data_IF_969098813721
#
_entry.id   IF_969098813721
#
_cell.length_a   1.000
_cell.length_b   1.000
_cell.length_c   1.000
_cell.angle_alpha   90.00
_cell.angle_beta   90.00
_cell.angle_gamma   90.00
#
_symmetry.space_group_name_H-M   'P 1'
#
loop_
_entity.id
_entity.type
_entity.pdbx_description
1 polymer ?
#
# COMPACT_ATOMS: atom_id res chain seq x y z
N UNK A 1 13.10 1.35 17.63
CA UNK A 1 13.37 2.19 16.85
C UNK A 1 13.01 1.54 15.34
N UNK A 2 12.11 2.12 14.39
CA UNK A 2 11.95 1.65 13.23
C UNK A 2 12.76 1.42 12.57
N UNK A 3 13.07 0.14 12.12
CA UNK A 3 14.01 0.68 10.37
C UNK A 3 13.50 1.45 9.60
N UNK A 4 14.23 2.66 9.13
CA UNK A 4 14.19 3.72 8.08
C UNK A 4 14.05 3.83 6.74
N UNK A 5 13.31 3.81 6.40
CA UNK A 5 13.13 3.12 4.43
C UNK A 5 14.03 3.85 3.93
N UNK A 6 15.05 3.01 3.36
CA UNK A 6 15.32 3.43 1.90
C UNK A 6 15.33 4.75 1.41
N UNK A 7 14.16 4.81 0.86
CA UNK A 7 13.51 6.17 0.16
C UNK A 7 13.93 7.40 0.80
N UNK A 8 14.22 7.29 2.50
CA UNK A 8 14.50 8.57 3.02
C UNK A 8 15.89 8.93 2.85
N UNK A 9 17.20 8.00 2.00
CA UNK A 9 18.03 8.18 2.16
C UNK A 9 18.61 10.19 2.08
N UNK A 10 19.65 10.81 2.38
CA UNK A 10 19.82 12.11 2.18
C UNK A 10 18.83 13.04 2.74
N UNK A 11 17.61 12.49 3.13
CA UNK A 11 16.59 13.18 3.92
C UNK A 11 16.34 13.92 5.09
N UNK A 12 16.46 14.99 5.39
CA UNK A 12 16.08 15.21 7.19
C UNK A 12 14.55 15.19 7.21
N UNK A 13 14.38 14.05 8.12
CA UNK A 13 12.79 14.16 8.45
C UNK A 13 12.89 15.13 9.98
N UNK A 14 12.12 16.18 9.65
CA UNK A 14 11.94 17.25 10.23
C UNK A 14 10.24 17.74 9.65
N UNK A 15 10.18 18.73 10.49
CA UNK A 15 8.71 19.77 10.45
C UNK A 15 8.24 20.14 8.99
N UNK A 16 9.09 20.12 8.32
CA UNK A 16 9.22 20.15 6.84
C UNK A 16 8.15 19.31 6.13
N UNK A 17 8.15 17.86 6.88
CA UNK A 17 7.96 16.94 6.09
C UNK A 17 6.38 17.19 6.97
N UNK A 18 5.62 17.58 7.35
CA UNK A 18 4.32 17.87 7.60
C UNK A 18 3.23 18.30 6.91
N UNK A 19 2.45 18.40 6.61
CA UNK A 19 0.97 19.08 5.39
C UNK A 19 0.95 20.09 6.11
N UNK A 20 1.24 21.52 4.93
CA UNK A 20 0.98 22.75 5.48
C UNK A 20 1.75 23.85 5.98
N UNK A 21 3.15 23.68 6.18
CA UNK A 21 3.95 23.72 6.96
C UNK A 21 4.57 25.12 5.83
N UNK A 22 4.65 26.56 6.50
CA UNK A 22 4.68 27.87 5.68
C UNK A 22 5.88 28.13 4.36
N UNK A 23 6.94 27.21 4.51
CA UNK A 23 7.82 27.05 3.61
C UNK A 23 7.55 25.10 3.10
N UNK A 24 6.83 24.26 2.30
CA UNK A 24 7.53 23.28 1.30
C UNK A 24 8.39 23.23 0.31
N UNK A 25 8.91 24.28 -0.40
CA UNK A 25 9.54 25.19 -1.48
C UNK A 25 8.49 25.15 -3.07
N UNK A 26 7.56 26.31 -2.34
CA UNK A 26 7.30 27.10 -3.54
C UNK A 26 7.18 26.66 -5.37
N UNK A 27 5.82 26.83 -5.04
CA UNK A 27 4.76 27.55 -5.95
C UNK A 27 5.13 27.03 -7.77
N UNK A 28 4.92 26.28 -8.75
CA UNK A 28 4.25 26.88 -10.18
C UNK A 28 3.14 26.00 -10.03
N UNK A 29 1.71 26.50 -10.62
CA UNK A 29 0.28 25.66 -10.70
C UNK A 29 0.53 24.25 -11.81
N UNK A 30 0.16 23.69 -12.06
CA UNK A 30 -0.61 22.87 -13.49
C UNK A 30 -2.26 22.99 -13.13
N UNK A 31 -2.49 23.02 -14.32
CA UNK A 31 -4.09 22.89 -14.47
C UNK A 31 -4.94 21.43 -14.09
N UNK A 32 -3.90 20.82 -13.74
CA UNK A 32 -4.25 19.32 -13.21
C UNK A 32 -4.26 18.67 -11.17
N UNK A 33 -3.65 19.84 -10.44
CA UNK A 33 -4.14 19.63 -9.30
C UNK A 33 -2.66 18.84 -8.39
N UNK A 34 -1.71 18.70 -9.33
CA UNK A 34 -0.44 17.99 -8.35
C UNK A 34 0.41 18.46 -9.03
N UNK A 35 1.53 19.61 -8.69
CA UNK A 35 2.62 20.38 -8.73
C UNK A 35 3.70 19.02 -8.72
N UNK A 36 4.72 19.56 -9.36
CA UNK A 36 5.93 19.53 -9.05
C UNK A 36 6.19 19.31 -7.31
N UNK A 37 7.04 18.25 -6.54
CA UNK A 37 7.92 17.93 -5.74
C UNK A 37 7.02 18.43 -4.43
N UNK A 38 5.83 18.69 -3.61
CA UNK A 38 5.62 18.38 -2.19
C UNK A 38 4.76 17.26 -2.01
N UNK A 39 5.30 16.29 -1.95
CA UNK A 39 4.53 15.42 -1.18
C UNK A 39 4.65 15.50 0.38
N UNK A 40 3.88 15.21 1.37
CA UNK A 40 3.94 15.61 2.79
C UNK A 40 3.30 14.68 3.68
N UNK A 41 2.77 14.50 5.06
CA UNK A 41 2.35 13.41 6.14
C UNK A 41 3.47 12.57 5.82
N UNK A 42 3.00 11.53 7.33
CA UNK A 42 3.64 10.54 7.35
C UNK A 42 3.44 9.56 6.43
N UNK A 43 2.74 9.03 5.61
CA UNK A 43 2.47 7.74 4.55
C UNK A 43 3.67 8.68 3.51
N UNK A 44 4.23 9.78 3.35
CA UNK A 44 5.43 9.89 2.50
C UNK A 44 6.47 10.16 2.99
N UNK A 45 6.74 10.47 4.22
CA UNK A 45 8.35 10.19 4.54
C UNK A 45 9.25 9.66 4.04
N UNK A 46 10.41 10.66 3.49
CA UNK A 46 11.49 10.17 2.92
C UNK A 46 10.98 9.72 1.36
N UNK A 47 9.55 10.58 0.84
CA UNK A 47 9.15 9.91 -0.37
C UNK A 47 8.90 8.79 -0.92
N UNK A 48 8.19 7.69 0.28
CA UNK A 48 7.78 6.33 0.39
C UNK A 48 6.91 6.04 -0.01
N UNK A 49 5.64 7.23 -0.55
CA UNK A 49 4.59 6.95 -1.21
C UNK A 49 4.55 7.06 -2.77
N UNK A 50 6.42 7.04 -3.21
CA UNK A 50 6.57 7.02 -4.82
C UNK A 50 7.11 6.39 -4.95
N UNK A 51 7.29 4.74 -3.96
CA UNK A 51 7.98 3.37 -4.60
C UNK A 51 6.72 2.47 -4.49
N UNK A 52 6.29 2.08 -5.80
CA UNK A 52 5.37 0.97 -6.29
C UNK A 52 5.42 0.67 -7.53
N UNK A 53 4.88 -0.32 -7.89
CA UNK A 53 4.61 -1.11 -9.07
C UNK A 53 3.07 -1.08 -9.93
N UNK A 54 2.84 -0.72 -10.91
CA UNK A 54 1.81 -0.47 -11.65
C UNK A 54 1.33 -1.34 -12.67
N UNK A 55 0.03 -1.99 -12.96
CA UNK A 55 0.11 -3.25 -13.91
C UNK A 55 0.39 -4.23 -13.79
N UNK A 56 0.59 -4.58 -12.10
CA UNK A 56 0.65 -6.17 -11.54
C UNK A 56 -0.44 -6.67 -11.64
N UNK A 57 -0.35 -8.06 -11.96
CA UNK A 57 -1.63 -9.04 -11.86
C UNK A 57 -1.40 -10.24 -11.22
N UNK A 58 -2.48 -10.88 -10.40
CA UNK A 58 -2.87 -12.11 -9.84
C UNK A 58 -1.69 -13.26 -10.56
N UNK A 59 -0.42 -13.64 -10.08
CA UNK A 59 -0.41 -14.80 -10.57
C UNK A 59 0.90 -14.38 -11.83
N UNK A 60 0.83 -12.98 -12.29
CA UNK A 60 1.48 -12.69 -13.25
C UNK A 60 2.92 -12.49 -12.69
N UNK A 61 3.93 -12.69 -13.72
CA UNK A 61 5.48 -12.51 -13.29
C UNK A 61 5.55 -11.08 -13.59
N UNK A 62 5.00 -10.56 -14.78
CA UNK A 62 5.13 -9.12 -14.89
C UNK A 62 4.30 -7.98 -14.73
N UNK A 63 4.75 -7.23 -14.08
CA UNK A 63 3.92 -5.70 -13.83
C UNK A 63 4.08 -5.13 -15.27
N UNK A 64 3.39 -4.34 -16.23
CA UNK A 64 3.25 -3.66 -16.98
C UNK A 64 4.13 -2.29 -16.98
N UNK A 65 3.73 -1.74 -16.03
CA UNK A 65 4.36 -0.29 -15.36
C UNK A 65 3.66 0.76 -16.14
N UNK A 66 2.65 0.22 -16.86
CA UNK A 66 1.40 0.98 -17.46
C UNK A 66 -0.20 0.80 -17.23
N UNK A 67 -1.08 1.02 -17.55
CA UNK A 67 -2.45 0.18 -17.30
C UNK A 67 -2.47 0.24 -15.66
N UNK A 68 -3.08 1.38 -14.89
CA UNK A 68 -3.43 0.76 -13.64
C UNK A 68 -5.13 1.08 -13.54
N UNK A 69 -5.87 0.90 -14.51
CA UNK A 69 -7.23 0.91 -14.87
C UNK A 69 -7.96 0.44 -13.13
N UNK A 70 -8.84 1.62 -12.86
CA UNK A 70 -9.60 0.52 -12.13
C UNK A 70 -10.38 -0.49 -12.27
N UNK A 71 -10.75 -0.55 -13.31
CA UNK A 71 -11.31 -1.92 -14.05
C UNK A 71 -10.51 -1.99 -15.48
N UNK A 72 -9.28 -3.13 -14.82
CA UNK A 72 -8.67 -3.93 -15.70
C UNK A 72 -9.58 -4.00 -17.18
N UNK A 73 -8.79 -4.65 -18.23
CA UNK A 73 -9.41 -4.92 -19.33
C UNK A 73 -8.63 -5.49 -20.08
N UNK A 74 -8.73 -6.42 -21.04
CA UNK A 74 -7.90 -7.32 -22.08
C UNK A 74 -6.28 -6.43 -22.54
N UNK A 75 -6.49 -5.06 -22.53
CA UNK A 75 -5.32 -4.70 -23.16
C UNK A 75 -4.38 -4.24 -21.82
N UNK A 76 -4.49 -4.26 -20.78
CA UNK A 76 -4.18 -4.25 -19.50
C UNK A 76 -3.20 -5.36 -19.49
N UNK A 77 -4.09 -6.33 -19.47
CA UNK A 77 -3.21 -7.76 -18.94
C UNK A 77 -2.06 -7.65 -20.73
N UNK A 78 -2.25 -7.49 -21.79
CA UNK A 78 -1.57 -7.56 -22.44
C UNK A 78 -0.05 -6.93 -22.98
N UNK A 79 -0.40 -5.70 -21.89
CA UNK A 79 0.71 -4.85 -21.58
C UNK A 79 1.69 -5.30 -20.72
N UNK A 80 1.03 -6.36 -19.53
CA UNK A 80 1.45 -6.95 -18.77
C UNK A 80 1.83 -8.45 -19.26
N UNK A 81 2.45 -8.63 -20.40
CA UNK A 81 3.44 -9.42 -21.29
C UNK A 81 2.34 -10.59 -21.12
N UNK A 82 1.13 -10.37 -22.03
CA UNK A 82 -0.10 -11.14 -21.90
C UNK A 82 -0.68 -12.18 -20.94
N UNK A 83 -0.59 -11.64 -19.80
CA UNK A 83 -0.92 -11.80 -18.72
C UNK A 83 -2.28 -13.18 -18.45
N UNK A 84 -2.04 -14.13 -18.09
CA UNK A 84 -3.17 -14.35 -17.47
C UNK A 84 -3.33 -14.88 -16.32
N UNK A 85 -4.41 -13.89 -15.23
CA UNK A 85 -4.24 -13.92 -13.82
C UNK A 85 -4.80 -15.08 -13.37
N UNK A 86 -4.47 -15.69 -12.30
CA UNK A 86 -4.95 -16.98 -11.69
C UNK A 86 -5.94 -16.23 -11.10
N UNK A 87 -6.83 -17.47 -10.88
CA UNK A 87 -8.15 -17.36 -9.83
C UNK A 87 -8.16 -16.81 -8.55
N UNK A 88 -8.78 -16.07 -7.62
CA UNK A 88 -8.38 -15.98 -6.34
C UNK A 88 -7.95 -16.68 -5.24
N UNK A 89 -7.26 -16.56 -4.87
CA UNK A 89 -6.37 -17.36 -3.99
C UNK A 89 -6.58 -17.52 -2.19
N UNK A 90 -7.06 -16.18 -2.28
CA UNK A 90 -7.10 -15.07 -1.19
C UNK A 90 -8.35 -15.84 -0.16
N UNK A 91 -7.95 -16.52 1.17
CA UNK A 91 -9.00 -17.17 2.23
C UNK A 91 -8.66 -18.55 1.71
N UNK A 92 -7.63 -18.96 0.61
CA UNK A 92 -7.54 -20.16 0.74
C UNK A 92 -8.80 -21.42 0.34
N UNK A 93 -9.55 -20.21 -0.82
CA UNK A 93 -10.79 -21.46 -1.07
C UNK A 93 -11.98 -21.33 -0.64
N UNK A 94 -11.82 -20.86 0.79
CA UNK A 94 -13.11 -20.60 1.39
C UNK A 94 -13.65 -19.26 1.63
N UNK A 95 -15.19 -18.73 0.72
CA UNK A 95 -15.62 -17.66 0.28
C UNK A 95 -15.65 -16.55 1.71
N UNK A 96 -16.00 -17.21 2.58
CA UNK A 96 -16.36 -16.41 3.68
C UNK A 96 -14.97 -16.15 4.48
N UNK A 97 -14.26 -16.48 4.71
CA UNK A 97 -12.89 -16.18 4.45
C UNK A 97 -12.34 -15.47 3.54
N UNK A 98 -12.24 -15.68 2.84
CA UNK A 98 -12.16 -14.77 1.96
C UNK A 98 -12.23 -13.27 1.99
N UNK A 99 -14.09 -13.11 2.10
CA UNK A 99 -14.95 -12.18 2.62
C UNK A 99 -14.37 -11.38 3.67
N UNK A 100 -13.63 -12.36 4.76
CA UNK A 100 -13.30 -11.25 5.70
C UNK A 100 -12.12 -10.43 5.56
N UNK A 101 -11.07 -10.90 4.29
CA UNK A 101 -10.33 -10.56 4.23
C UNK A 101 -9.99 -9.17 3.16
N UNK A 102 -11.41 -9.52 2.59
CA UNK A 102 -11.56 -8.26 1.27
C UNK A 102 -11.24 -6.91 1.96
N UNK A 103 -10.58 -6.27 1.20
CA UNK A 103 -11.01 -4.62 1.69
C UNK A 103 -11.73 -3.69 0.40
N UNK A 104 -12.21 -4.17 -0.61
CA UNK A 104 -12.62 -3.65 -1.61
C UNK A 104 -13.67 -4.33 -2.25
N UNK A 105 -15.40 -3.66 -2.67
CA UNK A 105 -16.75 -4.67 -2.96
C UNK A 105 -16.34 -5.99 -2.16
N UNK A 106 -16.17 -5.13 -1.14
CA UNK A 106 -16.74 -6.74 -0.58
C UNK A 106 -17.54 -7.77 -0.40
N UNK A 107 -18.85 -6.89 -0.68
CA UNK A 107 -19.96 -7.73 -0.62
C UNK A 107 -20.70 -7.93 -2.10
N UNK A 108 -19.50 -7.54 -3.48
CA UNK A 108 -19.77 -7.76 -5.06
C UNK A 108 -21.08 -6.83 -5.19
N UNK A 109 -21.27 -5.78 -4.75
CA UNK A 109 -22.60 -4.67 -4.92
C UNK A 109 -21.80 -3.88 -6.14
N UNK A 110 -21.10 -3.73 -6.56
CA UNK A 110 -20.71 -3.24 -7.70
C UNK A 110 -21.91 -3.71 -8.86
N UNK A 111 -21.95 -2.77 -10.09
CA UNK A 111 -22.81 -3.14 -10.91
C UNK A 111 -21.63 -3.85 -12.51
N UNK A 112 -20.41 -3.27 -12.06
CA UNK A 112 -19.23 -3.82 -12.88
C UNK A 112 -19.03 -5.27 -12.37
N UNK A 113 -19.62 -5.51 -11.65
CA UNK A 113 -18.97 -7.35 -10.72
C UNK A 113 -17.69 -7.40 -10.23
N UNK A 114 -17.34 -8.65 -9.70
CA UNK A 114 -16.04 -8.15 -9.33
C UNK A 114 -14.83 -8.14 -9.92
N UNK A 115 -14.40 -6.68 -10.53
CA UNK A 115 -13.59 -6.37 -11.01
C UNK A 115 -12.23 -6.78 -10.61
N UNK A 116 -12.20 -6.51 -9.17
CA UNK A 116 -11.20 -6.57 -8.17
C UNK A 116 -10.46 -8.17 -8.45
N UNK A 117 -11.05 -9.24 -8.91
CA UNK A 117 -10.46 -10.03 -8.61
C UNK A 117 -9.43 -10.65 -9.78
N UNK A 118 -8.98 -10.01 -10.30
CA UNK A 118 -7.48 -9.89 -11.21
C UNK A 118 -6.42 -9.35 -9.99
N UNK A 119 -6.52 -8.55 -8.84
CA UNK A 119 -5.71 -7.57 -8.78
C UNK A 119 -4.75 -8.40 -7.51
N UNK A 120 -3.29 -7.85 -7.30
CA UNK A 120 -2.38 -8.57 -6.50
C UNK A 120 -2.97 -9.03 -5.45
N UNK A 121 -4.24 -8.30 -4.42
CA UNK A 121 -4.34 -8.81 -2.77
C UNK A 121 -5.52 -10.00 -2.84
N UNK A 122 -6.24 -10.40 -4.18
CA UNK A 122 -6.86 -11.54 -4.20
C UNK A 122 -5.72 -12.64 -4.64
N UNK A 123 -4.19 -12.22 -4.77
CA UNK A 123 -3.80 -14.12 -4.84
C UNK A 123 -2.47 -13.01 -4.28
N UNK A 124 -2.39 -13.26 -2.39
CA UNK A 124 -1.17 -12.44 -2.05
C UNK A 124 -0.03 -13.29 -2.18
N UNK A 125 1.04 -12.04 -2.87
CA UNK A 125 2.37 -11.94 -3.09
C UNK A 125 3.34 -13.51 -4.39
N UNK A 126 1.96 -13.09 -5.46
CA UNK A 126 1.64 -13.79 -6.22
C UNK A 126 2.44 -13.10 -7.34
N UNK A 127 2.07 -11.57 -7.48
CA UNK A 127 2.22 -11.10 -8.60
C UNK A 127 4.06 -10.75 -8.65
N UNK A 128 4.72 -10.89 -9.58
CA UNK A 128 6.24 -10.52 -10.19
C UNK A 128 6.68 -12.04 -9.42
N UNK A 129 5.81 -13.01 -9.42
CA UNK A 129 6.64 -14.56 -8.99
C UNK A 129 7.43 -14.82 -9.90
N UNK A 130 8.79 -15.04 -9.85
CA UNK A 130 9.11 -15.68 -10.56
C UNK A 130 10.49 -15.03 -11.55
N UNK A 131 10.01 -13.37 -11.67
CA UNK A 131 10.81 -12.74 -12.33
C UNK A 131 12.09 -12.05 -11.78
N UNK A 132 12.80 -12.11 -12.37
CA UNK A 132 14.22 -11.45 -12.13
C UNK A 132 14.59 -10.24 -11.82
N UNK A 133 13.47 -9.60 -12.47
CA UNK A 133 13.32 -7.99 -12.50
C UNK A 133 12.24 -7.33 -11.87
N UNK A 134 11.63 -7.99 -11.32
CA UNK A 134 10.55 -7.59 -10.16
C UNK A 134 11.22 -6.24 -9.09
N UNK A 135 10.92 -5.31 -9.05
CA UNK A 135 11.62 -4.75 -7.63
C UNK A 135 10.98 -4.71 -6.52
N UNK A 136 11.41 -5.63 -5.31
CA UNK A 136 11.43 -5.97 -4.00
C UNK A 136 11.14 -4.73 -3.04
N UNK A 137 11.82 -3.49 -3.56
CA UNK A 137 12.07 -1.68 -2.88
C UNK A 137 11.26 -1.30 -4.12
N UNK A 138 10.39 -2.00 -4.50
CA UNK A 138 9.33 -0.38 -6.20
C UNK A 138 10.06 0.08 -7.26
N UNK A 139 9.05 0.68 -7.65
CA UNK A 139 9.84 1.45 -9.07
C UNK A 139 9.60 3.15 -8.33
N UNK A 140 10.67 4.06 -8.49
CA UNK A 140 9.96 5.51 -8.05
C UNK A 140 9.47 5.73 -9.16
N UNK A 141 8.12 6.49 -9.37
CA UNK A 141 6.72 7.15 -9.57
C UNK A 141 5.90 5.86 -10.09
N UNK A 142 6.59 4.59 -9.84
CA UNK A 142 5.60 3.45 -10.45
C UNK A 142 5.37 3.07 -11.63
N UNK A 143 5.53 3.52 -12.24
CA UNK A 143 5.30 3.59 -14.02
C UNK A 143 6.81 3.70 -14.43
N UNK A 144 6.74 3.81 -15.96
CA UNK A 144 7.38 3.64 -17.00
C UNK A 144 7.85 5.54 -16.96
N UNK A 145 9.16 5.64 -17.16
CA UNK A 145 9.96 6.98 -17.41
C UNK A 145 9.06 7.97 -18.25
N UNK A 146 8.50 7.34 -19.26
CA UNK A 146 7.58 8.41 -20.20
C UNK A 146 6.16 8.93 -19.24
N UNK A 147 5.63 8.25 -18.47
CA UNK A 147 4.82 9.38 -18.10
C UNK A 147 4.80 10.54 -17.01
N UNK A 148 3.91 11.48 -17.36
CA UNK A 148 4.27 12.83 -16.50
C UNK A 148 4.52 12.49 -15.05
N UNK A 149 3.31 11.68 -14.33
CA UNK A 149 2.90 11.94 -12.89
C UNK A 149 3.09 10.58 -12.32
N UNK A 150 3.32 10.22 -11.08
CA UNK A 150 3.70 11.72 -10.04
C UNK A 150 5.61 12.23 -10.54
N UNK A 151 5.52 13.14 -10.55
CA UNK A 151 7.01 13.69 -10.70
C UNK A 151 7.58 13.12 -9.49
N UNK A 152 8.90 13.11 -9.80
CA UNK A 152 9.57 12.55 -8.38
C UNK A 152 10.69 13.55 -7.90
N UNK A 153 11.05 13.61 -6.59
CA UNK A 153 12.03 14.35 -6.36
C UNK A 153 13.24 13.41 -5.72
N UNK A 154 13.53 12.22 -5.43
CA UNK A 154 14.46 11.61 -4.94
C UNK A 154 15.18 12.01 -5.97
N UNK A 155 16.60 13.04 -6.31
CA UNK A 155 17.75 13.26 -6.90
C UNK A 155 18.51 12.20 -7.30
N UNK A 156 18.52 11.12 -6.63
CA UNK A 156 19.80 9.88 -6.52
C UNK A 156 18.74 8.95 -7.44
N UNK A 157 17.77 8.94 -7.68
CA UNK A 157 17.17 7.29 -8.15
C UNK A 157 16.40 8.30 -9.29
N UNK A 158 16.48 7.99 -10.44
CA UNK A 158 15.78 8.30 -12.24
C UNK A 158 14.24 7.58 -11.99
N UNK A 159 13.55 9.00 -12.24
CA UNK A 159 11.91 8.04 -12.32
C UNK A 159 11.84 6.50 -13.68
N UNK A 160 11.27 5.69 -12.95
CA UNK A 160 11.09 4.54 -12.90
C UNK A 160 12.36 3.77 -12.84
N UNK A 161 13.66 4.43 -12.00
CA UNK A 161 14.58 3.53 -11.46
C UNK A 161 14.17 2.63 -10.32
N UNK A 162 14.82 1.57 -10.67
CA UNK A 162 14.56 0.64 -8.97
C UNK A 162 15.10 1.13 -7.43
N UNK A 163 13.68 0.54 -6.67
CA UNK A 163 14.11 1.37 -5.44
C UNK A 163 15.02 0.49 -4.76
N UNK A 164 15.64 -0.64 -5.17
CA UNK A 164 16.67 -1.61 -4.43
C UNK A 164 17.99 -0.71 -4.75
N UNK A 165 17.89 0.08 -5.64
CA UNK A 165 19.12 1.13 -5.93
C UNK A 165 19.61 1.77 -4.95
N UNK A 166 18.71 2.03 -4.00
CA UNK A 166 18.73 3.55 -3.08
C UNK A 166 19.50 2.85 -1.46
N UNK A 167 20.40 3.97 -1.52
CA UNK A 167 21.20 3.79 -0.46
C UNK A 167 20.65 2.93 0.94
N UNK A 168 21.33 2.33 1.72
CA UNK A 168 21.36 2.39 3.56
C UNK A 168 20.75 3.70 3.85
N UNK A 169 20.13 3.40 5.15
CA UNK A 169 19.72 4.66 5.85
C UNK A 169 20.16 4.53 6.97
N UNK A 170 21.71 5.08 7.18
CA UNK A 170 22.18 4.73 8.39
C UNK A 170 22.53 3.47 8.81
N UNK A 171 22.95 2.91 9.92
CA UNK A 171 23.06 1.33 10.47
C UNK A 171 22.18 0.75 10.53
N UNK A 172 21.17 1.18 10.81
CA UNK A 172 19.66 0.46 10.92
C UNK A 172 19.57 -0.09 12.42
N UNK A 173 18.33 -0.75 12.81
CA UNK A 173 18.44 -1.13 13.80
C UNK A 173 19.04 -3.00 14.00
N UNK A 174 20.05 -3.19 15.28
CA UNK A 174 20.02 -4.48 15.70
C UNK A 174 18.70 -5.58 16.61
N UNK A 175 18.45 -6.30 15.04
CA UNK A 175 17.50 -7.23 15.34
C UNK A 175 17.82 -9.41 16.08
N UNK A 176 17.39 -9.35 17.48
CA UNK A 176 18.14 -10.85 17.88
C UNK A 176 16.88 -11.96 17.55
N UNK A 177 17.31 -12.78 17.08
CA UNK A 177 16.54 -13.46 16.04
C UNK A 177 15.96 -14.83 17.59
N UNK A 178 14.84 -14.91 17.24
CA UNK A 178 13.88 -15.27 18.23
C UNK A 178 13.27 -14.34 18.77
N UNK A 179 13.70 -13.06 18.54
CA UNK A 179 12.59 -11.90 19.61
C UNK A 179 11.36 -11.59 18.91
N UNK A 180 10.80 -10.57 19.63
CA UNK A 180 9.59 -9.95 19.12
C UNK A 180 10.25 -8.76 19.11
N UNK A 181 9.92 -8.13 18.20
CA UNK A 181 10.03 -6.52 17.37
C UNK A 181 8.91 -5.67 16.69
N UNK A 182 9.01 -4.74 16.55
CA UNK A 182 7.98 -3.86 16.29
C UNK A 182 8.25 -3.04 14.65
N UNK A 183 7.67 -3.39 13.98
CA UNK A 183 7.90 -2.66 12.32
C UNK A 183 6.49 -1.68 12.07
N UNK A 184 6.77 -0.84 11.35
CA UNK A 184 5.89 0.28 11.16
C UNK A 184 5.23 0.55 9.83
N UNK A 185 4.35 1.31 9.45
CA UNK A 185 4.13 1.38 8.30
C UNK A 185 2.94 2.59 8.34
N UNK A 186 3.09 3.90 7.38
CA UNK A 186 1.85 4.73 6.99
C UNK A 186 1.00 4.63 5.82
N UNK A 187 -0.55 5.00 5.45
CA UNK A 187 -1.08 5.12 4.37
C UNK A 187 -0.50 7.14 4.31
N UNK A 188 -0.56 6.94 2.99
CA UNK A 188 -0.08 8.44 2.37
C UNK A 188 -1.44 8.33 1.12
N UNK A 189 -1.80 7.15 0.39
CA UNK A 189 -2.86 6.84 -0.57
C UNK A 189 -3.47 5.22 -0.14
N UNK A 190 -4.59 5.22 0.14
CA UNK A 190 -5.15 3.69 0.35
C UNK A 190 -5.75 3.16 -1.27
N UNK A 191 -5.10 2.46 -1.55
CA UNK A 191 -5.81 1.30 -2.71
C UNK A 191 -6.08 -0.12 -2.05
N UNK A 192 -6.69 -0.04 -1.35
CA UNK A 192 -7.22 -1.63 0.19
C UNK A 192 -5.93 -2.70 -0.35
N UNK A 193 -6.38 -3.53 0.24
CA UNK A 193 -5.25 -4.83 0.37
C UNK A 193 -4.94 -5.30 1.10
N UNK A 194 -4.05 -5.52 1.35
CA UNK A 194 -2.81 -6.48 2.36
C UNK A 194 -1.53 -6.46 2.28
N UNK A 195 -0.94 -6.39 3.27
CA UNK A 195 0.83 -6.36 3.58
C UNK A 195 1.55 -7.55 4.22
N UNK A 196 2.92 -7.84 3.85
CA UNK A 196 3.49 -8.56 4.78
C UNK A 196 5.10 -7.80 4.67
N UNK A 197 5.76 -8.91 5.74
CA UNK A 197 7.02 -8.13 5.80
C UNK A 197 7.95 -9.13 5.19
N UNK A 198 9.03 -9.52 5.17
CA UNK A 198 10.33 -10.23 4.76
C UNK A 198 11.24 -9.72 4.65
N UNK A 199 12.16 -10.48 5.05
CA UNK A 199 13.87 -10.40 4.96
C UNK A 199 14.51 -10.85 3.52
N UNK A 200 15.76 -10.42 3.43
CA UNK A 200 16.52 -10.64 2.09
C UNK A 200 17.84 -10.56 2.97
N UNK A 201 18.63 -11.56 2.94
CA UNK A 201 20.16 -11.88 3.87
C UNK A 201 20.93 -10.66 2.61
N UNK A 202 22.28 -9.86 2.56
CA UNK A 202 22.25 -9.13 1.56
C UNK A 202 23.65 -9.91 1.34
N UNK A 203 23.55 -9.76 0.28
CA UNK A 203 24.63 -10.66 -0.66
C UNK A 203 26.59 -9.86 -0.39
N UNK A 204 27.13 -10.94 0.04
CA UNK A 204 28.16 -10.58 -0.29
C UNK A 204 29.40 -10.18 -1.45
N UNK A 205 28.48 -10.49 -2.61
CA UNK A 205 28.58 -9.79 -3.75
C UNK A 205 28.30 -8.51 -3.88
N UNK A 206 27.54 -7.86 -2.71
CA UNK A 206 26.98 -7.06 -2.95
C UNK A 206 25.63 -6.73 -3.96
N UNK A 207 25.11 -7.87 -4.89
CA UNK A 207 24.26 -8.07 -5.21
C UNK A 207 22.66 -7.24 -4.62
N UNK A 208 22.00 -6.68 -5.59
CA UNK A 208 20.72 -5.96 -5.09
C UNK A 208 19.57 -7.23 -4.73
N UNK A 209 19.44 -7.06 -3.73
CA UNK A 209 17.81 -7.86 -3.43
C UNK A 209 17.01 -8.37 -4.47
N UNK A 210 16.70 -9.73 -4.38
CA UNK A 210 15.53 -9.67 -5.69
C UNK A 210 14.34 -10.03 -4.64
N UNK A 211 13.28 -10.44 -5.59
CA UNK A 211 11.73 -10.92 -5.00
C UNK A 211 12.22 -12.66 -4.21
N UNK A 212 12.96 -13.42 -4.95
CA UNK A 212 12.96 -14.45 -4.68
C UNK A 212 14.26 -14.45 -3.54
N UNK A 213 14.42 -13.44 -2.92
CA UNK A 213 15.26 -13.85 -1.74
C UNK A 213 14.04 -13.42 -0.70
N UNK A 214 13.46 -12.60 0.01
CA UNK A 214 12.47 -12.16 0.00
C UNK A 214 11.42 -13.35 0.28
N UNK A 215 11.30 -13.88 -0.65
CA UNK A 215 10.41 -14.95 -0.75
C UNK A 215 11.12 -16.38 0.18
N UNK A 216 11.93 -16.39 0.61
CA UNK A 216 12.81 -17.29 1.55
C UNK A 216 12.15 -16.78 3.18
N UNK A 217 12.17 -15.68 3.39
CA UNK A 217 12.30 -15.45 4.48
C UNK A 217 11.02 -14.69 5.14
N UNK A 218 9.82 -14.59 5.09
CA UNK A 218 8.40 -14.30 5.56
C UNK A 218 8.54 -13.92 6.92
N UNK A 219 7.98 -13.22 7.59
CA UNK A 219 8.15 -12.96 8.92
C UNK A 219 6.19 -13.22 9.22
N UNK A 220 6.41 -13.55 10.53
CA UNK A 220 5.43 -13.66 11.49
C UNK A 220 4.99 -12.60 11.74
N UNK A 221 3.96 -12.42 11.95
CA UNK A 221 2.73 -11.61 13.11
C UNK A 221 3.12 -12.10 14.44
N UNK A 222 2.92 -11.14 15.08
CA UNK A 222 2.95 -12.09 16.65
C UNK A 222 1.18 -11.25 17.18
N UNK A 223 0.32 -11.80 17.65
CA UNK A 223 -0.84 -11.05 18.05
C UNK A 223 -1.88 -11.16 16.94
N UNK A 224 -2.61 -10.71 17.70
CA UNK A 224 -4.07 -10.37 16.81
C UNK A 224 -4.90 -8.98 16.68
N UNK A 225 -3.94 -7.97 16.96
CA UNK A 225 -3.70 -6.55 17.01
C UNK A 225 -2.76 -5.77 16.51
N UNK A 226 -2.93 -4.91 15.79
CA UNK A 226 -2.24 -3.86 15.13
C UNK A 226 -2.17 -2.45 15.74
N UNK A 227 -1.24 -1.52 15.95
CA UNK A 227 -1.61 -0.70 17.15
C UNK A 227 -1.19 0.69 16.10
N UNK A 228 -2.52 1.98 16.34
CA UNK A 228 -2.66 3.07 15.69
C UNK A 228 -2.25 4.06 16.38
N UNK A 229 -0.64 4.09 15.95
CA UNK A 229 0.51 5.50 16.63
C UNK A 229 0.03 6.61 16.31
N UNK A 230 -0.26 7.58 16.90
CA UNK A 230 -0.55 8.81 16.21
C UNK A 230 1.22 9.67 16.49
N UNK A 231 1.51 10.39 15.40
CA UNK A 231 3.16 10.76 15.19
C UNK A 231 2.88 12.65 16.10
N UNK A 232 2.07 12.63 15.76
CA UNK A 232 1.76 14.31 16.42
C UNK A 232 1.64 14.24 18.23
N UNK A 233 1.35 12.86 18.62
CA UNK A 233 1.11 12.75 20.20
C UNK A 233 -0.38 13.84 19.92
N UNK A 234 -1.28 13.80 19.15
CA UNK A 234 -2.64 14.26 19.50
C UNK A 234 -3.31 13.50 20.37
N UNK A 235 -3.12 11.98 20.46
CA UNK A 235 -4.10 10.97 20.63
C UNK A 235 -3.12 10.23 21.33
N UNK A 236 -3.51 9.60 22.63
CA UNK A 236 -3.12 7.86 22.67
C UNK A 236 -2.91 7.16 21.66
N UNK A 237 -1.64 6.38 21.98
CA UNK A 237 -1.97 5.26 20.84
C UNK A 237 -3.21 4.15 21.23
N UNK A 238 -4.14 3.62 19.75
CA UNK A 238 -5.21 2.59 19.82
C UNK A 238 -4.99 1.59 19.47
N UNK A 239 -5.00 0.40 20.19
CA UNK A 239 -4.64 -1.23 19.53
C UNK A 239 -6.23 -1.35 19.06
N UNK A 240 -6.25 -1.91 17.83
CA UNK A 240 -7.34 -2.05 16.77
C UNK A 240 -6.95 -4.03 16.81
N UNK A 241 -8.38 -4.57 16.59
CA UNK A 241 -8.18 -6.15 15.68
C UNK A 241 -7.33 -6.13 14.47
N UNK A 242 -6.26 -7.30 14.20
CA UNK A 242 -5.76 -7.13 12.77
C UNK A 242 -6.55 -8.51 12.69
N UNK A 243 -6.47 -8.63 11.42
CA UNK A 243 -7.29 -9.84 10.33
C UNK A 243 -5.96 -9.82 9.42
N UNK A 244 -5.08 -11.39 9.84
CA UNK A 244 -4.05 -12.05 9.01
C UNK A 244 -4.75 -13.55 8.72
N UNK A 245 -4.21 -13.66 7.57
CA UNK A 245 -4.15 -15.33 6.83
C UNK A 245 -2.72 -15.63 6.56
N UNK A 246 -2.47 -16.81 6.79
CA UNK A 246 -1.77 -17.30 5.94
C UNK A 246 -1.93 -18.80 4.92
N UNK A 247 -3.56 -18.44 5.00
CA UNK A 247 -4.60 -19.41 3.87
C UNK A 247 -4.45 -18.82 2.61
N UNK A 248 -4.22 -19.69 1.37
CA UNK A 248 -4.24 -19.38 -0.15
C UNK A 248 -2.88 -18.15 -0.36
N UNK A 249 -1.95 -17.92 0.46
CA UNK A 249 -0.44 -16.60 0.20
C UNK A 249 0.96 -17.48 -0.72
N UNK A 250 1.59 -16.55 -1.22
CA UNK A 250 2.25 -17.03 -1.36
C UNK A 250 3.75 -16.05 -0.86
N UNK A 251 4.77 -16.85 -0.72
CA UNK A 251 5.40 -18.33 -0.56
C UNK A 251 3.90 -19.21 0.37
N UNK A 252 4.03 -19.99 0.42
CA UNK A 252 2.43 -20.89 0.64
C UNK A 252 2.96 -20.78 2.56
N UNK A 253 1.62 -20.51 3.11
CA UNK A 253 2.17 -20.30 4.05
C UNK A 253 2.31 -18.98 4.76
N UNK A 254 2.72 -18.32 4.33
CA UNK A 254 3.24 -16.69 4.56
C UNK A 254 2.51 -15.79 5.40
N UNK A 255 2.15 -15.42 5.95
CA UNK A 255 1.56 -14.42 6.90
C UNK A 255 1.06 -13.33 5.82
N UNK A 256 0.19 -12.59 6.05
CA UNK A 256 -0.76 -11.32 5.48
C UNK A 256 -1.51 -10.69 6.27
N UNK A 257 -1.21 -9.59 6.53
CA UNK A 257 -2.38 -9.20 7.01
C UNK A 257 -2.97 -8.25 6.35
N UNK A 258 -4.42 -7.60 6.46
CA UNK A 258 -5.36 -7.36 5.87
C UNK A 258 -4.97 -5.56 5.94
N UNK A 259 -4.87 -4.76 5.55
CA UNK A 259 -5.32 -3.13 5.71
C UNK A 259 -6.37 -2.66 6.17
N UNK A 260 -6.43 -2.29 7.46
CA UNK A 260 -7.42 -2.64 8.38
C UNK A 260 -8.54 -0.84 8.56
N UNK A 261 -7.77 -0.19 7.39
CA UNK A 261 -8.67 1.39 6.85
C UNK A 261 -9.29 0.97 5.50
N UNK A 262 -10.68 1.29 5.84
CA UNK A 262 -11.54 0.96 4.60
C UNK A 262 -11.80 2.04 4.11
N UNK A 263 -11.89 1.94 2.62
CA UNK A 263 -12.25 3.12 2.04
C UNK A 263 -14.00 3.25 1.72
N UNK A 264 -14.21 4.95 1.02
CA UNK A 264 -15.97 5.17 1.34
C UNK A 264 -16.28 3.89 0.34
N UNK A 265 -17.59 3.57 0.55
CA UNK A 265 -18.28 2.46 -0.38
C UNK A 265 -19.32 2.57 -1.51
N UNK A 266 -17.85 3.00 -2.74
CA UNK A 266 -18.43 2.96 -3.64
C UNK A 266 -16.71 2.02 -4.68
N UNK A 267 -16.98 2.10 -6.17
CA UNK A 267 -15.82 1.33 -6.71
C UNK A 267 -14.76 2.03 -6.51
N UNK A 268 -14.52 3.44 -6.60
CA UNK A 268 -13.37 4.48 -6.35
C UNK A 268 -13.28 4.75 -5.03
N UNK A 269 -14.09 4.41 -4.21
CA UNK A 269 -13.33 4.41 -2.81
C UNK A 269 -13.13 5.77 -2.12
N UNK A 270 -13.48 7.10 -3.04
CA UNK A 270 -14.27 8.66 -2.44
C UNK A 270 -15.13 9.10 -3.35
N UNK A 271 -15.77 9.93 -2.99
CA UNK A 271 -16.38 10.95 -3.42
C UNK A 271 -18.02 10.13 -3.83
N UNK A 272 -18.09 9.19 -2.91
CA UNK A 272 -19.37 8.12 -3.44
C UNK A 272 -20.82 9.14 -3.01
N UNK A 273 -21.77 9.03 -3.91
CA UNK A 273 -22.99 9.47 -3.79
C UNK A 273 -23.98 8.72 -4.37
N UNK A 274 -25.12 9.57 -3.34
CA UNK A 274 -26.44 8.54 -3.34
C UNK A 274 -26.99 9.16 -4.80
N UNK A 275 -27.34 8.57 -5.97
CA UNK A 275 -27.34 9.69 -7.68
C UNK A 275 -28.47 9.69 -7.51
N UNK A 276 -29.57 9.84 -6.77
CA UNK A 276 -30.84 10.46 -6.69
C UNK A 276 -30.80 12.37 -6.98
N UNK A 277 -29.33 13.05 -7.15
CA UNK A 277 -28.67 14.45 -6.91
C UNK A 277 -28.00 14.38 -7.81
N UNK A 278 -27.60 13.92 -8.64
CA UNK A 278 -26.86 15.06 -10.32
C UNK A 278 -26.24 13.56 -11.08
N UNK A 279 -27.17 13.17 -12.14
CA UNK A 279 -27.17 12.52 -13.00
C UNK A 279 -25.69 12.96 -14.51
N UNK A 280 -26.00 14.73 -14.26
CA UNK A 280 -25.33 15.56 -15.14
C UNK A 280 -24.09 15.57 -15.47
N UNK A 281 -22.99 14.74 -14.34
CA UNK A 281 -21.52 15.55 -14.26
C UNK A 281 -20.84 14.41 -14.58
N UNK A 282 -21.03 13.39 -14.57
CA UNK A 282 -19.95 12.40 -14.61
C UNK A 282 -20.47 11.51 -15.74
N UNK A 283 -20.83 11.19 -17.20
CA UNK A 283 -21.65 10.63 -17.80
C UNK A 283 -21.27 8.92 -17.96
N UNK A 284 -20.38 8.38 -18.57
CA UNK A 284 -20.24 6.93 -18.25
C UNK A 284 -19.01 6.03 -17.32
N UNK A 285 -18.88 7.13 -16.52
CA UNK A 285 -17.83 6.72 -15.50
C UNK A 285 -18.65 6.91 -14.24
N UNK A 286 -20.16 7.44 -14.61
CA UNK A 286 -20.82 7.67 -13.10
C UNK A 286 -21.04 6.31 -12.22
N UNK A 287 -20.64 4.74 -12.60
CA UNK A 287 -20.99 3.79 -11.94
C UNK A 287 -20.03 3.77 -10.76
N UNK A 288 -18.72 4.58 -11.06
CA UNK A 288 -17.57 4.55 -10.13
C UNK A 288 -17.53 5.12 -9.01
N UNK A 289 -18.45 6.42 -9.09
CA UNK A 289 -18.60 7.00 -7.84
C UNK A 289 -20.14 6.38 -7.29
N UNK A 290 -21.17 5.68 -7.17
CA UNK A 290 -22.31 5.18 -7.08
C UNK A 290 -21.90 4.65 -5.75
N UNK A 291 -22.29 5.18 -4.80
CA UNK A 291 -22.36 4.58 -3.08
C UNK A 291 -23.25 3.14 -2.93
N UNK A 292 -22.87 1.79 -2.76
CA UNK A 292 -23.28 1.26 -2.45
C UNK A 292 -24.56 1.10 -1.23
N UNK A 293 -25.57 0.80 -1.51
CA UNK A 293 -26.99 0.34 -0.88
C UNK A 293 -26.70 -0.30 0.53
N UNK A 294 -25.29 -0.85 0.83
CA UNK A 294 -25.05 -0.91 2.12
C UNK A 294 -24.02 -0.41 2.66
N UNK A 295 -24.18 0.49 3.75
CA UNK A 295 -22.88 1.01 4.74
C UNK A 295 -22.50 0.04 5.30
N UNK A 296 -21.90 -0.11 5.85
CA UNK A 296 -20.91 -0.77 6.75
C UNK A 296 -20.42 0.18 7.89
N UNK A 297 -21.05 1.07 8.42
CA UNK A 297 -20.76 2.03 9.56
C UNK A 297 -21.44 1.24 10.93
N UNK A 298 -20.52 0.97 11.60
CA UNK A 298 -21.32 0.95 13.25
C UNK A 298 -22.48 1.70 13.60
N UNK A 299 -23.04 1.11 14.14
CA UNK A 299 -24.35 2.26 15.03
C UNK A 299 -23.86 3.34 15.38
N UNK A 300 -24.75 4.54 15.16
CA UNK A 300 -24.20 5.79 15.03
C UNK A 300 -23.02 6.30 15.12
N UNK A 301 -22.04 5.80 14.11
CA UNK A 301 -20.77 6.15 13.38
C UNK A 301 -21.12 7.38 11.90
N UNK A 302 -20.47 8.42 11.98
CA UNK A 302 -20.99 9.36 11.02
C UNK A 302 -19.44 10.03 10.39
N UNK A 303 -19.31 9.98 8.73
CA UNK A 303 -18.18 10.88 8.30
C UNK A 303 -18.51 11.74 7.45
N UNK A 304 -17.75 12.69 7.47
CA UNK A 304 -17.77 13.71 6.26
C UNK A 304 -17.12 13.65 5.54
N UNK A 305 -16.00 12.60 5.46
CA UNK A 305 -15.04 12.05 4.38
C UNK A 305 -15.62 10.78 3.32
N UNK A 306 -16.63 9.67 4.39
CA UNK A 306 -17.37 9.28 3.33
C UNK A 306 -18.95 8.97 4.20
N UNK A 307 -19.81 9.61 3.71
CA UNK A 307 -21.24 10.30 3.89
C UNK A 307 -22.00 9.01 3.67
N UNK A 308 -21.59 7.97 2.35
CA UNK A 308 -22.50 7.26 2.24
C UNK A 308 -22.13 5.82 2.73
N UNK A 309 -21.19 5.87 3.71
CA UNK A 309 -20.48 4.26 4.35
C UNK A 309 -19.00 4.06 3.72
N UNK A 310 -19.05 2.99 4.49
CA UNK A 310 -17.45 2.48 4.35
C UNK A 310 -17.63 0.97 3.39
N UNK A 311 -16.50 0.52 2.67
CA UNK A 311 -16.38 -0.81 2.05
C UNK A 311 -16.32 -1.81 3.08
N UNK A 312 -16.17 -1.97 4.62
CA UNK A 312 -16.22 -2.55 5.64
C UNK A 312 -16.23 -1.83 6.84
N UNK A 313 -16.34 -2.52 8.30
CA UNK A 313 -16.36 -1.60 9.32
C UNK A 313 -14.81 -1.51 10.07
N UNK A 314 -14.95 0.09 10.09
CA UNK A 314 -13.57 0.92 10.59
C UNK A 314 -13.60 0.34 12.12
N UNK A 315 -12.50 -0.03 12.55
CA UNK A 315 -12.11 0.13 13.78
C UNK A 315 -12.04 1.10 14.84
N UNK A 316 -11.50 2.31 13.99
CA UNK A 316 -11.71 4.02 14.65
C UNK A 316 -12.62 4.80 13.63
N UNK A 317 -13.21 5.82 13.85
CA UNK A 317 -13.89 6.70 13.54
C UNK A 317 -12.99 7.46 12.61
N UNK A 318 -11.94 7.72 12.84
CA UNK A 318 -10.88 8.45 11.27
C UNK A 318 -10.02 8.05 10.57
N UNK A 319 -9.69 6.54 11.32
CA UNK A 319 -9.30 5.56 10.01
C UNK A 319 -10.13 5.54 8.88
N UNK A 320 -10.47 6.19 8.04
CA UNK A 320 -11.04 5.10 7.18
C UNK A 320 -10.82 6.75 5.86
N UNK A 321 -11.41 5.73 4.48
CA UNK A 321 -10.98 6.99 3.16
C UNK A 321 -9.83 6.24 2.07
N UNK A 322 -9.75 6.79 1.00
CA UNK A 322 -9.07 6.64 -0.51
C UNK A 322 -7.70 7.25 -0.19
N UNK A 323 -7.67 9.02 -0.09
CA UNK A 323 -6.69 9.58 0.46
C UNK A 323 -7.14 11.07 0.82
N UNK A 324 -6.15 11.96 0.97
CA UNK A 324 -5.73 13.03 1.32
C UNK A 324 -6.85 13.88 0.23
N UNK A 325 -7.73 14.77 0.40
CA UNK A 325 -8.68 15.16 -0.05
C UNK A 325 -8.00 16.50 -0.37
N UNK A 326 -8.39 17.26 -1.88
CA UNK A 326 -8.06 18.24 -2.12
C UNK A 326 -8.36 19.80 -2.79
N UNK A 327 -9.24 19.76 -2.22
CA UNK A 327 -10.21 20.97 -2.49
C UNK A 327 -9.59 22.43 -2.38
N UNK A 328 -9.62 22.50 -3.69
CA UNK A 328 -9.46 24.09 -3.62
C UNK A 328 -7.78 24.03 -3.57
N UNK A 329 -6.76 23.09 -3.60
CA UNK A 329 -5.14 23.37 -3.48
C UNK A 329 -5.31 22.94 -2.32
N UNK A 330 -5.78 23.11 -1.15
CA UNK A 330 -5.68 22.90 0.01
C UNK A 330 -5.36 21.12 0.66
N UNK A 331 -5.03 20.94 1.51
CA UNK A 331 -4.77 19.07 2.02
C UNK A 331 -6.14 19.74 3.04
N UNK A 332 -7.12 18.91 2.68
CA UNK A 332 -8.17 18.43 3.57
C UNK A 332 -8.89 17.32 3.50
N UNK A 333 -8.45 16.43 4.48
CA UNK A 333 -9.14 14.88 4.95
C UNK A 333 -7.96 14.20 5.61
N UNK A 334 -8.00 12.94 6.06
CA UNK A 334 -7.75 12.44 6.62
C UNK A 334 -6.24 12.07 6.14
N UNK A 335 -5.16 12.97 6.64
CA UNK A 335 -3.74 12.72 6.21
C UNK A 335 -3.12 11.58 6.47
N UNK A 336 -3.77 10.58 7.32
CA UNK A 336 -3.19 9.72 7.77
C UNK A 336 -2.12 9.54 8.35
N UNK A 337 -2.24 10.76 9.66
CA UNK A 337 -1.03 11.56 10.31
C UNK A 337 -0.97 10.29 11.59
N UNK A 338 -0.88 9.17 11.34
CA UNK A 338 -0.79 7.87 11.95
C UNK A 338 0.09 6.58 11.51
N UNK A 339 0.56 5.98 12.39
CA UNK A 339 1.06 5.14 11.64
C UNK A 339 0.60 3.60 12.09
N UNK A 340 0.71 2.46 11.32
CA UNK A 340 0.52 1.05 12.05
C UNK A 340 1.28 0.21 12.71
N UNK A 341 1.47 0.12 13.42
CA UNK A 341 2.62 -0.29 14.40
C UNK A 341 1.89 -2.02 14.51
N UNK A 342 3.12 -3.04 13.95
CA UNK A 342 2.91 -4.68 14.23
C UNK A 342 4.01 -4.76 14.63
N UNK A 343 3.62 -5.99 15.58
CA UNK A 343 4.75 -7.11 16.28
C UNK A 343 4.62 -8.51 15.65
N UNK A 344 6.11 -8.26 15.04
CA UNK A 344 6.93 -9.62 14.17
C UNK A 344 7.87 -10.30 14.83
N UNK A 345 7.87 -11.49 14.42
CA UNK A 345 8.90 -12.76 15.01
C UNK A 345 9.95 -12.53 13.99
N UNK A 346 11.07 -12.39 15.30
CA UNK A 346 12.31 -12.56 14.25
C UNK A 346 12.91 -14.46 14.21
N UNK A 347 13.17 -14.74 12.84
CA UNK A 347 13.48 -16.46 12.84
C UNK A 347 14.24 -16.67 13.41
N UNK A 348 14.23 -17.74 13.94
CA UNK A 348 15.44 -18.12 14.95
C UNK A 348 16.46 -19.23 13.67
N UNK A 349 15.77 -19.61 12.83
CA UNK A 349 16.88 -20.75 11.70
C UNK A 349 17.75 -19.64 10.57
N UNK A 350 16.96 -18.14 10.45
CA UNK A 350 18.13 -17.33 9.79
C UNK A 350 19.57 -17.35 10.30
N UNK A 351 20.77 -17.02 9.40
CA UNK A 351 21.97 -16.91 10.46
C UNK A 351 22.31 -15.35 10.24
N UNK A 352 23.30 -15.17 11.16
CA UNK A 352 23.50 -13.66 11.56
C UNK A 352 23.91 -12.79 10.28
N UNK A 353 23.70 -11.43 10.35
CA UNK A 353 24.49 -10.55 9.52
C UNK A 353 23.29 -9.50 8.61
N UNK A 354 23.75 -8.88 8.27
CA UNK A 354 23.18 -7.79 7.43
C UNK A 354 22.07 -8.24 6.57
N UNK A 355 20.79 -7.68 6.66
CA UNK A 355 19.00 -8.11 6.11
C UNK A 355 18.86 -6.65 5.66
N UNK A 356 17.85 -6.85 4.74
CA UNK A 356 16.93 -5.82 4.03
C UNK A 356 15.79 -6.12 4.57
N UNK A 357 15.03 -5.40 5.04
CA UNK A 357 13.49 -5.92 5.25
C UNK A 357 12.88 -4.71 4.11
N UNK A 358 11.92 -5.73 3.61
CA UNK A 358 11.03 -5.94 2.72
C UNK A 358 9.46 -5.65 3.18
N UNK A 359 9.31 -4.58 3.14
CA UNK A 359 7.58 -4.46 3.78
C UNK A 359 6.20 -4.48 1.88
N UNK A 360 6.03 -5.12 1.55
CA UNK A 360 4.85 -5.28 0.75
C UNK A 360 3.48 -4.99 0.77
N UNK A 361 2.95 -4.45 0.04
CA UNK A 361 1.75 -4.29 -0.15
C UNK A 361 1.23 -4.49 -1.32
N UNK A 362 -0.14 -5.33 -1.78
CA UNK A 362 -0.62 -5.73 -2.58
C UNK A 362 -2.10 -5.08 -2.53
N UNK A 363 -2.36 -4.09 -3.67
CA UNK A 363 -3.55 -3.59 -3.64
C UNK A 363 -4.86 -4.76 -3.58
N UNK A 364 -5.95 -3.92 -3.43
CA UNK A 364 -7.62 -4.14 -4.42
C UNK A 364 -8.12 -3.72 -5.01
N UNK A 365 -7.94 -2.59 -4.82
CA UNK A 365 -8.94 -2.05 -5.76
C UNK A 365 -8.31 -1.28 -7.46
N UNK A 366 -6.88 -1.62 -6.98
CA UNK A 366 -6.46 -1.27 -8.89
C UNK A 366 -5.35 -2.27 -8.88
N UNK A 367 -4.39 -2.51 -9.90
CA UNK A 367 -3.62 -3.45 -9.92
C UNK A 367 -1.89 -2.65 -9.67
N UNK A 368 -1.72 -2.67 -8.54
CA UNK A 368 -0.77 -1.98 -7.62
C UNK A 368 -0.19 -2.82 -6.97
N UNK A 369 1.10 -3.20 -6.84
CA UNK A 369 2.03 -3.47 -5.66
C UNK A 369 3.45 -2.38 -5.24
N UNK A 370 2.91 -2.21 -4.05
CA UNK A 370 3.32 -1.38 -2.83
C UNK A 370 4.47 -1.36 -2.04
N UNK A 371 6.03 -1.11 -2.19
CA UNK A 371 6.80 -1.54 -1.68
C UNK A 371 7.78 -0.53 -1.09
N UNK A 372 8.58 -0.96 0.59
CA UNK A 372 9.23 0.47 0.93
C UNK A 372 10.54 -0.94 1.75
N UNK A 373 11.82 -0.64 1.33
CA UNK A 373 12.65 -1.79 1.91
C UNK A 373 14.08 -0.52 2.82
N UNK A 374 14.39 -1.36 4.00
CA UNK A 374 14.83 -0.68 5.02
C UNK A 374 16.14 -1.59 5.29
N UNK A 375 17.48 -1.14 6.01
CA UNK A 375 17.95 -2.14 5.98
C UNK A 375 18.18 -2.39 7.94
N UNK A 376 18.73 -3.63 8.22
CA UNK A 376 18.84 -4.13 9.77
C UNK A 376 20.20 -5.13 9.69
N UNK A 377 20.60 -5.15 10.93
CA UNK A 377 21.23 -6.05 11.28
C UNK A 377 20.57 -7.37 12.23
N UNK A 378 20.65 -8.87 11.44
CA UNK A 378 20.37 -9.83 12.69
C UNK A 378 21.61 -10.64 13.10
N UNK A 379 21.27 -10.28 14.27
CA UNK A 379 22.22 -10.87 15.83
C UNK A 379 21.52 -12.21 16.62
#
# INVERSE_FOLDING_TARGET
VFPAPRSAHNQTLDSRNKCGAADPYSKTGSSTGLGDGEYCGVGCLGEACLYYQIGCYAGCPTCSLTGKDLYPTQHDLDLADHCKPIEPTLGGGDPAHERELRTHNVDGLSKRGDWTKVNPWRAPGTAGRGNPDFQPCGVNSGGRAEFSNPPTTAKDVPKAGPGTALPPVGSGPIWTRGTTVEAAWALYANHAGGYSYRLCKVSEDGSAPTEACFQQTPLNFVGTETEIRYTDASKASVKIPAVTTSAGTYPKGSMWRKNPVPMCNCDLGYDCFNFDDTVEAHGDDKDMFQAYNKTNFHPGQTSSLCPSGVQFPSAVDEALGAAPYMPGGKMTGSAFDYMMVDKLKVPTEISAGEYVLSWRWDCEETPQVWNSCADLTVA
#
